data_IF_313810265470
#
_entry.id   IF_313810265470
#
_cell.length_a   1.000
_cell.length_b   1.000
_cell.length_c   1.000
_cell.angle_alpha   90.00
_cell.angle_beta   90.00
_cell.angle_gamma   90.00
#
_symmetry.space_group_name_H-M   'P 1'
#
loop_
_entity.id
_entity.type
_entity.pdbx_description
1 polymer ?
#
# COMPACT_ATOMS: atom_id res chain seq x y z
N UNK A 1 11.47 -16.67 23.96
CA UNK A 1 11.80 -16.98 22.06
C UNK A 1 13.27 -16.23 22.10
N UNK A 2 14.26 -17.33 22.06
CA UNK A 2 15.67 -16.75 21.27
C UNK A 2 15.57 -15.30 20.40
N UNK A 3 16.59 -15.11 19.80
CA UNK A 3 16.92 -14.02 19.40
C UNK A 3 17.48 -14.79 18.11
N UNK A 4 17.73 -15.85 17.97
CA UNK A 4 17.75 -16.58 16.18
C UNK A 4 16.28 -16.88 16.14
N UNK A 5 15.54 -17.82 16.99
CA UNK A 5 13.85 -17.96 16.84
C UNK A 5 13.40 -16.25 15.99
N UNK A 6 13.18 -14.94 16.80
CA UNK A 6 12.87 -14.20 16.29
C UNK A 6 13.31 -13.64 14.82
N UNK A 7 14.52 -13.74 14.85
CA UNK A 7 14.93 -13.50 13.13
C UNK A 7 14.51 -14.63 11.93
N UNK A 8 14.40 -15.77 12.37
CA UNK A 8 13.88 -16.73 11.61
C UNK A 8 12.41 -16.58 11.20
N UNK A 9 10.97 -16.37 12.45
CA UNK A 9 10.20 -15.67 11.94
C UNK A 9 9.71 -14.73 11.20
N UNK A 10 10.99 -13.35 11.44
CA UNK A 10 10.55 -12.32 10.52
C UNK A 10 11.22 -12.57 9.47
N UNK A 11 12.03 -13.09 8.73
CA UNK A 11 12.24 -13.55 7.23
C UNK A 11 10.97 -14.10 6.90
N UNK A 12 10.77 -15.53 7.59
CA UNK A 12 9.74 -16.04 6.99
C UNK A 12 8.28 -15.35 6.51
N UNK A 13 7.94 -14.70 7.62
CA UNK A 13 6.73 -13.43 7.30
C UNK A 13 7.32 -12.40 6.18
N UNK A 14 8.30 -12.23 6.03
CA UNK A 14 8.51 -11.12 5.14
C UNK A 14 8.50 -12.11 3.72
N UNK A 15 8.99 -13.38 3.54
CA UNK A 15 9.23 -14.42 2.50
C UNK A 15 7.46 -14.54 2.18
N UNK A 16 7.25 -14.59 3.06
CA UNK A 16 5.29 -15.39 2.60
C UNK A 16 4.72 -13.67 2.46
N UNK A 17 5.04 -12.68 2.67
CA UNK A 17 4.16 -11.24 2.40
C UNK A 17 4.58 -10.78 1.09
N UNK A 18 5.70 -10.83 0.29
CA UNK A 18 6.83 -10.83 -0.67
C UNK A 18 5.75 -11.73 -1.75
N UNK A 19 5.39 -13.22 -1.47
CA UNK A 19 5.41 -14.18 -2.45
C UNK A 19 3.49 -13.40 -2.52
N UNK A 20 2.83 -13.27 -1.55
CA UNK A 20 1.20 -13.03 -1.73
C UNK A 20 1.17 -11.46 -2.54
N UNK A 21 2.15 -10.78 -2.36
CA UNK A 21 2.20 -9.56 -3.06
C UNK A 21 2.49 -9.90 -4.66
N UNK A 22 3.17 -10.79 -4.90
CA UNK A 22 3.34 -11.34 -6.35
C UNK A 22 2.24 -11.99 -6.78
N UNK A 23 1.73 -12.66 -6.24
CA UNK A 23 0.46 -13.22 -6.22
C UNK A 23 -0.65 -11.86 -7.00
N UNK A 24 -0.51 -11.41 -5.94
CA UNK A 24 -1.58 -10.39 -6.27
C UNK A 24 -1.30 -9.08 -7.50
N UNK A 25 0.03 -8.83 -7.86
CA UNK A 25 0.28 -8.61 -8.92
C UNK A 25 -0.19 -9.13 -10.19
N UNK A 26 0.05 -10.36 -10.31
CA UNK A 26 -0.34 -10.92 -11.19
C UNK A 26 -1.85 -11.00 -11.66
N UNK A 27 -2.76 -11.04 -10.24
CA UNK A 27 -4.33 -11.28 -10.52
C UNK A 27 -4.55 -9.20 -11.02
N UNK A 28 -3.94 -8.67 -10.41
CA UNK A 28 -3.72 -7.35 -10.76
C UNK A 28 -4.00 -7.31 -12.41
N UNK A 29 -2.68 -7.29 -13.10
CA UNK A 29 -2.34 -7.81 -14.39
C UNK A 29 -3.59 -8.45 -15.28
N UNK A 30 -4.61 -8.93 -14.82
CA UNK A 30 -5.14 -10.01 -15.27
C UNK A 30 -6.84 -9.16 -15.04
N UNK A 31 -7.11 -8.30 -13.76
CA UNK A 31 -8.16 -7.31 -13.81
C UNK A 31 -8.28 -5.77 -14.45
N UNK A 32 -8.90 -5.45 -15.55
CA UNK A 32 -8.77 -4.64 -16.02
C UNK A 32 -9.55 -3.54 -16.11
N UNK A 33 -9.52 -2.85 -14.77
CA UNK A 33 -9.97 -1.84 -14.53
C UNK A 33 -9.11 -0.74 -14.10
N UNK A 34 -8.74 0.50 -13.90
CA UNK A 34 -8.59 1.83 -13.31
C UNK A 34 -8.31 1.95 -12.35
N UNK A 35 -9.14 1.40 -11.30
CA UNK A 35 -9.65 1.15 -9.64
C UNK A 35 -9.49 0.53 -9.38
N UNK A 36 -9.37 -0.98 -9.79
CA UNK A 36 -8.57 -2.15 -9.13
C UNK A 36 -7.44 -2.25 -9.17
N UNK A 37 -6.68 -1.08 -9.96
CA UNK A 37 -5.20 -0.92 -10.01
C UNK A 37 -4.80 -0.41 -8.96
N UNK A 38 -5.41 1.11 -8.80
CA UNK A 38 -5.22 2.05 -7.65
C UNK A 38 -5.70 1.43 -6.31
N UNK A 39 -6.78 0.64 -5.88
CA UNK A 39 -6.94 0.15 -4.86
C UNK A 39 -5.81 -0.67 -4.62
N UNK A 40 -5.10 -1.86 -5.38
CA UNK A 40 -4.17 -2.38 -5.09
C UNK A 40 -3.07 -1.71 -5.06
N UNK A 41 -3.03 -0.49 -5.58
CA UNK A 41 -1.49 0.20 -5.26
C UNK A 41 -1.39 0.87 -3.85
N UNK A 42 -2.41 1.40 -4.05
CA UNK A 42 -3.07 2.16 -2.39
C UNK A 42 -2.59 0.81 -1.15
N UNK A 43 -3.27 -0.32 -1.13
CA UNK A 43 -2.92 -1.27 -0.81
C UNK A 43 -1.75 -1.64 -0.09
N UNK A 44 -0.55 -0.97 -1.34
CA UNK A 44 0.28 -2.24 -1.37
C UNK A 44 1.22 -1.01 -0.20
N UNK A 45 1.30 0.02 -0.34
CA UNK A 45 1.52 1.73 0.49
C UNK A 45 1.96 1.13 2.15
N UNK A 46 0.69 0.60 2.39
CA UNK A 46 0.30 -0.05 3.99
C UNK A 46 1.36 -0.85 4.31
N UNK A 47 1.61 -2.03 3.62
CA UNK A 47 1.89 -2.72 3.83
C UNK A 47 3.69 -2.64 3.58
N UNK A 48 4.28 -1.71 2.53
CA UNK A 48 5.55 -0.89 2.75
C UNK A 48 5.89 -0.33 3.68
N UNK A 49 4.85 0.63 4.69
CA UNK A 49 5.34 1.30 5.38
C UNK A 49 5.66 0.49 6.56
N UNK A 50 4.81 -0.27 7.24
CA UNK A 50 4.74 -1.42 8.22
C UNK A 50 6.32 -2.20 8.10
N UNK A 51 6.44 -2.51 6.82
CA UNK A 51 7.81 -3.38 6.03
C UNK A 51 8.91 -2.67 6.50
N UNK A 52 8.95 -1.49 6.24
CA UNK A 52 10.44 -0.64 6.59
C UNK A 52 10.45 -0.24 7.95
N UNK A 53 9.28 0.30 8.90
CA UNK A 53 9.16 0.47 10.15
C UNK A 53 9.87 -1.12 11.34
N UNK A 54 9.80 -1.91 10.25
CA UNK A 54 10.26 -3.42 11.09
C UNK A 54 11.42 -3.58 10.69
N UNK A 55 12.00 -3.35 9.60
CA UNK A 55 13.35 -3.38 9.53
C UNK A 55 14.32 -2.07 9.80
N UNK A 56 13.69 -1.26 9.96
CA UNK A 56 14.62 -0.03 10.99
C UNK A 56 14.21 -0.55 12.27
N UNK A 57 13.99 -0.91 13.12
CA UNK A 57 13.64 -1.29 14.59
C UNK A 57 15.02 -2.51 14.19
N UNK A 58 14.45 -3.54 13.42
CA UNK A 58 15.75 -4.43 12.90
C UNK A 58 16.92 -4.07 13.57
N UNK A 59 17.62 -3.03 12.52
CA UNK A 59 18.85 -2.15 12.46
C UNK A 59 19.07 -1.90 13.67
N UNK A 60 17.98 -1.15 14.65
CA UNK A 60 18.10 0.04 15.93
C UNK A 60 18.61 -1.42 16.87
N UNK A 61 18.21 -2.82 16.81
CA UNK A 61 18.63 -3.71 17.76
C UNK A 61 19.53 -4.40 17.47
N UNK A 62 20.83 -3.82 16.33
CA UNK A 62 21.56 -4.29 15.60
C UNK A 62 21.57 -5.81 15.00
N UNK A 63 20.59 -5.52 14.16
CA UNK A 63 20.29 -6.54 13.34
C UNK A 63 20.41 -5.96 11.82
N UNK A 64 21.68 -5.60 11.83
CA UNK A 64 22.09 -4.88 10.71
C UNK A 64 22.16 -5.86 9.59
N UNK A 65 22.08 -6.48 8.41
CA UNK A 65 22.38 -7.22 7.50
C UNK A 65 22.31 -6.81 5.92
N UNK A 66 23.26 -7.44 5.12
CA UNK A 66 23.14 -6.61 3.43
C UNK A 66 21.83 -7.24 2.87
N UNK A 67 21.37 -8.22 3.33
CA UNK A 67 19.99 -8.46 2.83
C UNK A 67 18.76 -7.24 3.72
N UNK A 68 18.70 -7.30 4.97
CA UNK A 68 17.79 -6.07 5.23
C UNK A 68 18.28 -4.56 4.26
N UNK A 69 19.28 -4.62 3.92
CA UNK A 69 19.59 -3.02 3.68
C UNK A 69 19.46 -2.77 2.21
N UNK A 70 19.13 -3.93 1.69
CA UNK A 70 18.59 -4.55 0.00
C UNK A 70 17.26 -4.37 -0.23
N UNK A 71 16.34 -5.07 1.41
CA UNK A 71 14.96 -5.04 0.96
C UNK A 71 14.72 -3.73 1.67
N UNK A 72 15.14 -2.80 2.51
CA UNK A 72 14.87 -1.64 2.74
C UNK A 72 14.72 -0.64 1.59
N UNK A 73 15.93 -0.68 0.31
CA UNK A 73 16.49 -0.03 -0.21
C UNK A 73 15.06 -0.30 -1.65
N UNK A 74 14.52 -1.44 -1.87
CA UNK A 74 13.95 -2.29 -2.58
C UNK A 74 12.27 -1.32 -2.20
N UNK A 75 12.14 -1.63 -0.56
CA UNK A 75 11.27 -1.08 -0.61
C UNK A 75 10.54 0.56 -0.66
N UNK A 76 11.92 1.20 -0.12
CA UNK A 76 11.41 2.44 -0.61
C UNK A 76 11.22 2.96 -1.80
N UNK A 77 12.35 2.47 -2.42
CA UNK A 77 11.66 2.27 -4.09
C UNK A 77 10.23 2.26 -4.94
N UNK A 78 9.68 0.75 -4.28
CA UNK A 78 8.43 0.58 -4.62
C UNK A 78 7.46 1.60 -4.34
N UNK A 79 7.64 1.86 -2.81
CA UNK A 79 6.65 2.96 -2.38
C UNK A 79 6.37 4.04 -2.82
N UNK A 80 7.74 4.75 -3.03
CA UNK A 80 8.08 6.15 -3.78
C UNK A 80 7.65 5.84 -5.34
N UNK A 81 7.85 5.16 -6.29
CA UNK A 81 7.17 4.82 -7.55
C UNK A 81 5.48 4.78 -7.88
N UNK A 82 5.13 3.84 -6.57
CA UNK A 82 3.80 4.04 -6.23
C UNK A 82 3.07 4.89 -5.96
N UNK A 83 3.25 5.53 -4.98
CA UNK A 83 2.71 6.94 -4.77
C UNK A 83 2.65 7.91 -5.16
N UNK A 84 3.39 8.09 -6.37
CA UNK A 84 3.66 8.85 -7.55
C UNK A 84 2.84 8.56 -8.49
N UNK A 85 2.64 7.80 -8.62
CA UNK A 85 1.43 7.15 -9.69
C UNK A 85 0.05 7.36 -8.93
N UNK A 86 -0.01 6.90 -7.98
CA UNK A 86 -1.50 7.49 -7.32
C UNK A 86 -1.69 8.81 -7.09
N UNK A 87 -0.85 9.64 -7.37
CA UNK A 87 -1.04 11.41 -7.13
C UNK A 87 -1.57 11.29 -8.49
N UNK A 88 -0.53 11.00 -9.14
CA UNK A 88 -0.78 11.32 -10.99
C UNK A 88 -2.67 10.68 -10.77
N UNK A 89 -3.19 9.65 -10.60
CA UNK A 89 -4.42 9.53 -10.84
C UNK A 89 -4.99 10.47 -11.77
N UNK A 90 -5.80 9.79 -12.68
CA UNK A 90 -6.75 11.07 -13.29
C UNK A 90 -8.16 10.88 -12.42
N UNK A 91 -8.24 9.32 -11.80
CA UNK A 91 -9.25 9.02 -11.14
C UNK A 91 -9.94 9.79 -9.81
N UNK A 92 -8.96 10.74 -9.33
CA UNK A 92 -8.54 10.94 -8.01
C UNK A 92 -9.51 12.46 -7.54
N UNK A 93 -10.54 12.14 -6.53
CA UNK A 93 -11.39 13.46 -6.35
C UNK A 93 -10.47 14.06 -5.39
N UNK A 94 -10.87 15.35 -5.25
CA UNK A 94 -9.55 16.60 -4.37
C UNK A 94 -9.36 15.97 -3.12
N UNK A 95 -10.52 15.12 -2.30
CA UNK A 95 -10.28 14.36 -1.15
C UNK A 95 -9.36 13.83 -1.32
N UNK A 96 -8.86 12.81 -2.24
CA UNK A 96 -8.49 12.23 -2.45
C UNK A 96 -6.86 12.03 -2.50
N UNK A 97 -6.67 13.21 -3.59
CA UNK A 97 -5.84 14.13 -4.08
C UNK A 97 -4.83 15.19 -2.58
N UNK A 98 -5.67 15.61 -2.10
CA UNK A 98 -5.37 15.97 -0.52
C UNK A 98 -4.15 15.10 0.25
N UNK A 99 -5.10 14.09 0.61
CA UNK A 99 -4.28 13.07 1.30
C UNK A 99 -3.38 12.51 1.18
N UNK A 100 -3.44 11.85 -0.07
CA UNK A 100 -2.19 12.09 -0.76
C UNK A 100 -1.06 12.81 -0.88
N UNK A 101 -1.29 14.16 -1.09
CA UNK A 101 -0.50 15.33 -0.30
C UNK A 101 0.45 15.11 0.76
N UNK A 102 -0.87 15.08 1.54
CA UNK A 102 -0.33 14.57 3.23
C UNK A 102 0.75 13.21 3.43
N UNK A 103 0.02 12.21 2.91
CA UNK A 103 0.96 11.08 2.63
C UNK A 103 2.69 11.47 1.89
N UNK A 104 2.66 12.32 0.97
CA UNK A 104 3.95 12.18 0.30
C UNK A 104 4.76 13.56 1.47
N UNK A 105 4.36 14.35 2.13
CA UNK A 105 4.62 14.65 2.94
C UNK A 105 5.70 14.16 4.21
N UNK A 106 4.44 13.45 4.47
CA UNK A 106 5.10 12.11 5.44
C UNK A 106 5.89 11.39 5.27
N UNK A 107 6.14 10.98 3.74
CA UNK A 107 6.61 10.01 3.44
C UNK A 107 8.25 10.38 3.19
N UNK A 108 8.51 11.70 2.89
CA UNK A 108 9.76 12.62 2.61
C UNK A 108 10.53 12.74 3.72
N UNK A 109 9.58 12.65 4.78
CA UNK A 109 10.04 12.60 6.02
C UNK A 109 10.84 11.31 6.46
N UNK A 110 10.10 10.29 6.36
CA UNK A 110 10.05 9.23 6.59
C UNK A 110 11.47 8.57 5.87
N UNK A 111 11.48 8.54 4.82
CA UNK A 111 12.52 8.33 3.78
C UNK A 111 13.76 9.30 3.69
N UNK A 112 13.77 10.38 4.82
CA UNK A 112 14.94 10.98 4.70
C UNK A 112 15.37 10.01 6.51
N UNK A 113 14.53 10.08 7.00
CA UNK A 113 14.80 9.23 8.62
C UNK A 113 15.43 8.02 7.91
N UNK A 114 15.00 7.16 7.26
CA UNK A 114 15.76 6.23 6.94
C UNK A 114 16.99 5.93 6.23
N UNK A 115 17.47 7.11 5.98
CA UNK A 115 19.09 7.18 5.24
C UNK A 115 19.74 7.85 6.32
N UNK A 116 18.86 8.21 6.99
CA UNK A 116 20.03 9.00 8.38
C UNK A 116 21.38 7.53 8.58
N UNK A 117 22.56 8.32 9.16
CA UNK A 117 23.41 7.74 9.92
C UNK A 117 23.00 6.60 11.10
N UNK A 118 23.85 5.68 10.75
CA UNK A 118 23.79 4.41 12.61
C UNK A 118 23.81 5.44 13.72
N UNK A 119 24.51 6.39 13.57
CA UNK A 119 24.44 7.16 14.92
C UNK A 119 23.78 8.14 15.37
N UNK A 120 22.21 7.96 14.73
CA UNK A 120 21.49 9.11 14.90
C UNK A 120 19.87 7.92 14.70
N UNK A 121 19.35 7.39 15.68
CA UNK A 121 18.38 6.49 15.73
C UNK A 121 17.25 7.52 16.21
N UNK A 122 15.85 7.45 15.42
CA UNK A 122 14.93 7.92 15.75
C UNK A 122 13.59 7.09 15.59
N UNK A 123 13.49 5.83 16.73
CA UNK A 123 12.68 4.55 16.60
C UNK A 123 10.96 5.12 16.71
N UNK A 124 10.68 5.60 17.73
CA UNK A 124 9.62 6.30 18.23
C UNK A 124 9.14 7.48 16.83
N UNK A 125 9.70 8.13 16.43
CA UNK A 125 9.62 9.04 15.25
C UNK A 125 9.05 8.02 13.91
N UNK A 126 9.96 7.05 14.04
CA UNK A 126 9.62 6.21 12.49
C UNK A 126 8.23 5.31 13.06
N UNK A 127 8.27 4.86 13.85
CA UNK A 127 6.96 4.15 14.16
C UNK A 127 5.91 5.17 13.79
N UNK A 128 5.49 6.38 14.94
CA UNK A 128 4.51 7.59 14.56
C UNK A 128 4.39 7.39 13.05
N UNK A 129 5.06 7.91 12.60
CA UNK A 129 5.10 7.91 10.72
C UNK A 129 4.76 6.77 10.35
N UNK A 130 4.82 6.03 10.06
CA UNK A 130 4.86 4.82 9.69
C UNK A 130 3.24 4.06 9.77
N UNK A 131 2.78 4.55 10.92
CA UNK A 131 1.11 4.29 11.93
C UNK A 131 0.42 5.20 11.02
N UNK A 132 0.70 6.84 11.15
CA UNK A 132 0.06 8.07 10.35
C UNK A 132 -0.17 7.43 8.84
N UNK A 133 1.12 7.08 8.02
CA UNK A 133 1.02 6.61 6.67
C UNK A 133 0.16 5.29 6.41
N UNK A 134 0.03 4.34 7.35
CA UNK A 134 -1.02 3.27 7.64
C UNK A 134 -2.12 3.77 7.66
N UNK A 135 -2.29 4.47 8.65
CA UNK A 135 -4.11 5.02 8.64
C UNK A 135 -4.29 5.83 7.80
N UNK A 136 -3.79 6.71 6.68
CA UNK A 136 -3.93 7.56 5.69
C UNK A 136 -4.32 6.48 4.31
N UNK A 137 -3.39 5.24 3.86
CA UNK A 137 -3.49 5.10 3.46
C UNK A 137 -4.30 3.74 3.05
N UNK A 138 -4.72 3.30 4.25
CA UNK A 138 -6.37 2.64 4.64
C UNK A 138 -7.53 2.97 4.05
N UNK A 139 -7.38 4.47 4.80
CA UNK A 139 -8.67 5.69 4.11
C UNK A 139 -8.81 5.98 2.73
N UNK A 140 -7.86 6.07 1.93
CA UNK A 140 -7.53 6.30 0.85
C UNK A 140 -8.07 4.88 -0.40
N UNK A 141 -7.92 3.28 0.20
CA UNK A 141 -7.83 2.87 -0.10
C UNK A 141 -9.73 2.53 -0.06
N UNK A 142 -10.08 2.42 0.76
CA UNK A 142 -11.50 2.43 1.33
C UNK A 142 -12.16 3.79 0.11
N UNK A 143 -11.71 4.97 0.04
CA UNK A 143 -12.16 5.70 -1.05
C UNK A 143 -11.94 5.22 -2.69
N UNK A 144 -10.63 4.53 -3.12
CA UNK A 144 -10.89 3.96 -4.32
C UNK A 144 -12.02 2.80 -4.72
N UNK A 145 -11.92 1.88 -3.33
CA UNK A 145 -13.35 0.80 -3.19
C UNK A 145 -14.28 1.82 -3.36
N UNK A 146 -14.77 2.23 -2.71
CA UNK A 146 -16.42 3.25 -3.09
C UNK A 146 -16.32 3.21 -4.68
N UNK A 147 -15.28 4.45 -4.66
CA UNK A 147 -15.31 4.81 -6.69
C UNK A 147 -15.60 3.60 -7.38
N UNK A 148 -14.58 2.33 -7.40
CA UNK A 148 -14.94 1.60 -7.69
C UNK A 148 -15.98 0.62 -7.83
N UNK A 149 -17.12 0.64 -6.88
CA UNK A 149 -18.36 0.14 -6.28
C UNK A 149 -19.30 0.94 -7.39
N UNK A 150 -19.32 2.09 -7.01
CA UNK A 150 -19.93 3.13 -7.74
C UNK A 150 -19.79 3.34 -9.18
N UNK A 151 -19.11 3.38 -10.14
CA UNK A 151 -18.45 2.32 -11.33
C UNK A 151 -19.16 1.21 -11.86
N UNK A 152 -19.07 0.23 -10.87
CA UNK A 152 -19.50 -0.90 -11.33
C UNK A 152 -21.48 -0.83 -11.38
N UNK A 153 -21.86 -0.11 -10.32
CA UNK A 153 -23.25 0.12 -9.97
C UNK A 153 -23.84 1.14 -11.50
N UNK A 154 -22.90 2.22 -11.30
CA UNK A 154 -23.20 2.78 -13.03
C UNK A 154 -23.18 2.15 -14.26
N UNK A 155 -22.66 0.97 -14.36
CA UNK A 155 -22.06 0.22 -15.44
C UNK A 155 -23.22 -0.81 -15.44
N UNK A 156 -24.42 -0.92 -14.47
CA UNK A 156 -25.01 -1.68 -14.19
C UNK A 156 -26.66 -1.11 -14.79
N UNK A 157 -27.39 -0.29 -15.63
CA UNK A 157 -28.38 0.02 -15.82
C UNK A 157 -28.67 -0.70 -17.24
N UNK A 158 -30.09 -1.72 -17.01
CA UNK A 158 -31.21 -1.99 -18.16
C UNK A 158 -31.38 -3.47 -17.98
N UNK A 159 -30.87 -4.38 -17.36
CA UNK A 159 -31.22 -6.13 -17.64
C UNK A 159 -32.36 -6.02 -16.80
N UNK A 160 -32.75 -5.30 -16.28
CA UNK A 160 -34.24 -5.57 -15.41
C UNK A 160 -35.52 -4.68 -15.55
N UNK A 161 -35.31 -4.36 -16.84
CA UNK A 161 -36.90 -3.52 -17.32
C UNK A 161 -36.89 -3.86 -18.59
N UNK A 162 -35.93 -4.99 -18.97
CA UNK A 162 -36.19 -5.57 -20.33
C UNK A 162 -37.36 -6.95 -20.32
N UNK A 163 -37.15 -7.51 -19.06
CA UNK A 163 -38.30 -8.86 -18.59
C UNK A 163 -39.73 -8.24 -18.35
N UNK A 164 -40.36 -7.14 -17.67
CA UNK A 164 -41.19 -6.64 -17.66
C UNK A 164 -42.02 -5.95 -18.95
N UNK A 165 -41.71 -5.66 -20.03
CA UNK A 165 -42.27 -5.21 -21.08
C UNK A 165 -42.95 -6.87 -22.25
N UNK A 166 -41.96 -7.72 -21.75
CA UNK A 166 -42.25 -9.40 -22.45
C UNK A 166 -43.26 -10.09 -21.61
N UNK A 167 -43.71 -9.63 -20.25
CA UNK A 167 -44.74 -10.22 -19.95
C UNK A 167 -46.08 -9.67 -19.83
N UNK A 168 -46.30 -8.36 -20.92
CA UNK A 168 -47.50 -7.74 -21.19
C UNK A 168 -47.77 -7.64 -22.31
N UNK A 169 -47.18 -8.85 -23.48
CA UNK A 169 -47.44 -9.17 -24.73
C UNK A 169 -48.35 -10.44 -24.43
N UNK A 170 -48.55 -11.68 -23.79
CA UNK A 170 -48.72 -12.30 -23.72
C UNK A 170 -49.75 -12.97 -22.83
#
# INVERSE_FOLDING_TARGET
MTKEGAKKVAYWNDDLLHASHKVVQLLQDTSNTSYARLVNLSGRQRMLSQRLAKFYMLKVWGFDTLTIADEVENAKNNFTGALETLRAATENTEAISRQLDAVYRDWTWFHKALNMKDTDFFPQLVADVSESILVSMDDITKKYEELADKILIRQTPAKANSKASEKKNQ
#
